data_IF_760785481794
#
_entry.id   IF_760785481794
#
_cell.length_a   1.000
_cell.length_b   1.000
_cell.length_c   1.000
_cell.angle_alpha   90.00
_cell.angle_beta   90.00
_cell.angle_gamma   90.00
#
_symmetry.space_group_name_H-M   'P 1'
#
loop_
_entity.id
_entity.type
_entity.pdbx_description
1 polymer ?
#
# COMPACT_ATOMS: atom_id res chain seq x y z
N UNK A 1 26.56 -8.48 -0.57
CA UNK A 1 25.04 -9.63 -0.65
C UNK A 1 24.08 -8.99 -1.57
N UNK A 2 23.64 -7.69 -1.67
CA UNK A 2 22.51 -7.14 -2.74
C UNK A 2 23.42 -7.08 -4.19
N UNK A 3 24.48 -6.40 -4.40
CA UNK A 3 24.99 -6.41 -6.04
C UNK A 3 25.33 -7.69 -6.33
N UNK A 4 25.39 -9.09 -5.25
CA UNK A 4 25.83 -10.53 -5.56
C UNK A 4 24.53 -11.01 -6.00
N UNK A 5 22.93 -10.89 -5.71
CA UNK A 5 21.90 -11.11 -5.75
C UNK A 5 21.24 -10.47 -6.95
N UNK A 6 21.70 -9.28 -7.50
CA UNK A 6 21.27 -8.44 -8.56
C UNK A 6 22.24 -9.12 -9.69
N UNK A 7 23.04 -9.46 -9.80
CA UNK A 7 24.21 -9.81 -10.81
C UNK A 7 23.91 -11.68 -11.37
N UNK A 8 23.35 -12.44 -10.35
CA UNK A 8 23.27 -13.52 -10.51
C UNK A 8 21.71 -13.67 -11.30
N UNK A 9 20.76 -12.67 -10.51
CA UNK A 9 19.43 -12.20 -11.25
C UNK A 9 19.87 -11.72 -12.79
N UNK A 10 20.35 -10.72 -13.29
CA UNK A 10 20.75 -10.71 -14.32
C UNK A 10 21.29 -11.85 -15.24
N UNK A 11 22.34 -12.61 -14.90
CA UNK A 11 22.64 -13.69 -15.07
C UNK A 11 21.71 -14.60 -15.87
N UNK A 12 20.22 -15.09 -14.68
CA UNK A 12 19.35 -15.50 -15.00
C UNK A 12 18.18 -15.67 -15.97
N UNK A 13 18.19 -13.85 -16.76
CA UNK A 13 17.55 -13.48 -17.18
C UNK A 13 18.42 -13.59 -18.67
N UNK A 14 19.71 -13.56 -18.69
CA UNK A 14 20.35 -13.41 -19.65
C UNK A 14 20.45 -15.33 -20.11
N UNK A 15 20.07 -16.50 -19.50
CA UNK A 15 20.15 -17.32 -19.76
C UNK A 15 18.70 -17.90 -20.48
N UNK A 16 17.73 -17.08 -19.72
CA UNK A 16 16.31 -17.31 -20.40
C UNK A 16 15.99 -16.45 -21.66
N UNK A 17 17.12 -15.58 -21.58
CA UNK A 17 16.77 -14.57 -23.52
C UNK A 17 17.61 -15.52 -24.42
N UNK A 18 18.59 -16.16 -24.12
CA UNK A 18 19.11 -16.92 -25.15
C UNK A 18 18.81 -18.55 -25.42
N UNK A 19 17.58 -19.24 -24.46
CA UNK A 19 17.11 -19.88 -24.41
C UNK A 19 15.62 -19.66 -25.46
N UNK A 20 15.05 -17.93 -25.31
CA UNK A 20 13.87 -18.19 -25.99
C UNK A 20 14.58 -17.82 -27.99
N UNK A 21 15.83 -17.14 -27.88
CA UNK A 21 16.23 -17.16 -29.40
C UNK A 21 16.62 -17.99 -29.81
N UNK A 22 16.72 -19.41 -29.10
CA UNK A 22 17.08 -20.76 -29.74
C UNK A 22 15.93 -21.41 -30.45
N UNK A 23 14.53 -21.00 -29.11
CA UNK A 23 13.23 -21.45 -29.76
C UNK A 23 13.20 -20.68 -30.89
N UNK A 24 13.21 -19.94 -30.96
CA UNK A 24 13.02 -18.82 -32.36
C UNK A 24 13.51 -18.86 -33.39
N UNK A 25 15.16 -19.52 -33.49
CA UNK A 25 15.65 -19.94 -34.37
C UNK A 25 15.15 -21.38 -35.07
N UNK A 26 14.88 -22.13 -34.39
CA UNK A 26 14.57 -23.51 -34.15
C UNK A 26 13.00 -23.80 -35.38
N UNK A 27 12.00 -22.71 -34.86
CA UNK A 27 10.80 -22.10 -35.82
C UNK A 27 11.18 -21.99 -36.60
N UNK A 28 11.87 -22.13 -37.72
CA UNK A 28 11.64 -21.87 -39.40
C UNK A 28 10.30 -22.64 -40.07
N UNK A 29 9.46 -22.45 -39.36
CA UNK A 29 8.25 -22.84 -40.45
C UNK A 29 6.76 -22.49 -39.77
N UNK A 30 6.14 -21.75 -39.08
CA UNK A 30 4.51 -21.26 -39.27
C UNK A 30 4.74 -20.01 -38.88
N UNK A 31 3.59 -18.91 -39.92
CA UNK A 31 3.11 -17.61 -39.51
C UNK A 31 2.12 -18.23 -38.69
N UNK A 32 2.41 -17.59 -37.36
CA UNK A 32 1.44 -17.38 -36.15
C UNK A 32 1.27 -16.20 -35.31
N UNK A 33 0.60 -15.24 -35.98
CA UNK A 33 0.77 -13.78 -35.38
C UNK A 33 0.33 -13.86 -34.05
N UNK A 34 0.56 -14.63 -33.25
CA UNK A 34 0.19 -14.93 -31.63
C UNK A 34 1.78 -15.20 -30.97
N UNK A 35 2.68 -14.84 -30.75
CA UNK A 35 2.97 -15.44 -30.21
C UNK A 35 3.40 -14.73 -28.49
N UNK A 36 2.51 -15.32 -27.77
CA UNK A 36 2.22 -14.60 -26.46
C UNK A 36 3.85 -14.38 -25.78
N UNK A 37 4.54 -13.55 -25.65
CA UNK A 37 5.79 -13.67 -25.04
C UNK A 37 5.80 -14.24 -23.69
N UNK A 38 4.59 -14.66 -23.08
CA UNK A 38 5.07 -15.25 -21.56
C UNK A 38 4.76 -16.81 -21.95
N UNK A 39 4.39 -17.33 -23.02
CA UNK A 39 4.05 -18.71 -23.48
C UNK A 39 5.71 -18.90 -23.49
N UNK A 40 6.22 -18.11 -24.71
CA UNK A 40 7.62 -18.37 -25.18
C UNK A 40 8.97 -18.43 -23.71
N UNK A 41 8.56 -17.24 -22.95
CA UNK A 41 9.08 -17.43 -21.54
C UNK A 41 9.00 -18.39 -20.69
N UNK A 42 7.64 -19.17 -20.16
CA UNK A 42 7.06 -19.87 -19.84
C UNK A 42 8.14 -21.60 -20.27
N UNK A 43 8.18 -21.48 -21.34
CA UNK A 43 9.09 -22.82 -22.05
C UNK A 43 9.85 -22.86 -21.99
N UNK A 44 10.93 -21.36 -22.45
CA UNK A 44 12.23 -20.83 -22.01
C UNK A 44 12.50 -21.57 -20.80
N UNK A 45 12.07 -20.71 -19.43
CA UNK A 45 11.91 -21.53 -17.75
C UNK A 45 11.73 -23.08 -17.74
N UNK A 46 10.85 -23.95 -18.11
CA UNK A 46 10.80 -24.91 -18.84
C UNK A 46 11.87 -26.04 -19.01
N UNK A 47 12.51 -25.00 -20.23
CA UNK A 47 13.70 -26.11 -20.69
C UNK A 47 15.18 -26.10 -19.91
N UNK A 48 15.11 -24.56 -18.89
CA UNK A 48 16.39 -24.44 -18.06
C UNK A 48 15.95 -25.59 -17.09
N UNK A 49 15.03 -25.70 -16.52
CA UNK A 49 14.72 -26.56 -15.60
C UNK A 49 14.62 -27.84 -16.03
N UNK A 50 14.74 -28.56 -17.49
CA UNK A 50 14.78 -30.05 -17.46
C UNK A 50 16.89 -29.60 -17.89
N UNK A 51 17.02 -28.64 -17.58
CA UNK A 51 18.58 -28.68 -17.99
C UNK A 51 19.41 -28.99 -16.50
N UNK A 52 19.15 -28.39 -15.94
CA UNK A 52 19.21 -28.65 -14.25
C UNK A 52 19.77 -29.62 -13.76
N UNK A 53 20.60 -30.00 -12.84
CA UNK A 53 21.06 -31.71 -12.52
C UNK A 53 19.75 -31.69 -11.22
N UNK A 54 18.87 -33.04 -11.49
CA UNK A 54 18.05 -33.12 -10.22
C UNK A 54 18.41 -34.68 -9.86
N UNK A 55 19.01 -34.63 -8.82
CA UNK A 55 19.87 -36.00 -8.29
C UNK A 55 20.60 -36.47 -9.03
N UNK A 56 20.26 -38.47 -9.61
CA UNK A 56 21.15 -38.88 -10.75
C UNK A 56 20.27 -39.23 -11.89
N UNK A 57 19.16 -38.08 -12.34
CA UNK A 57 18.18 -38.37 -13.43
C UNK A 57 18.87 -37.59 -14.22
N UNK A 58 19.00 -38.87 -15.63
CA UNK A 58 19.36 -37.73 -16.96
C UNK A 58 18.38 -37.07 -17.44
N UNK A 59 18.45 -36.33 -18.39
CA UNK A 59 17.95 -35.60 -19.18
C UNK A 59 16.72 -36.42 -19.94
N UNK A 60 17.05 -37.78 -20.34
CA UNK A 60 16.16 -38.39 -21.30
C UNK A 60 15.49 -39.31 -20.01
N UNK A 61 15.95 -39.75 -19.21
CA UNK A 61 14.76 -40.29 -17.92
C UNK A 61 14.36 -39.20 -17.00
N UNK A 62 14.39 -37.35 -16.87
CA UNK A 62 13.15 -36.52 -16.62
C UNK A 62 12.38 -36.98 -17.55
N UNK A 63 12.79 -36.50 -19.06
CA UNK A 63 11.53 -36.43 -20.09
C UNK A 63 10.27 -37.80 -20.33
N UNK A 64 10.93 -38.74 -19.71
CA UNK A 64 10.18 -39.87 -19.80
C UNK A 64 9.08 -40.14 -18.73
N UNK A 65 9.69 -39.45 -17.66
CA UNK A 65 8.77 -39.14 -16.33
C UNK A 65 8.03 -38.63 -16.85
N UNK A 66 8.09 -37.13 -17.16
CA UNK A 66 7.71 -36.29 -17.57
C UNK A 66 6.34 -36.60 -18.52
N UNK A 67 6.50 -36.85 -19.61
CA UNK A 67 5.60 -37.80 -20.28
C UNK A 67 4.69 -38.55 -19.51
N UNK A 68 5.00 -39.87 -18.65
CA UNK A 68 4.26 -40.86 -17.84
C UNK A 68 3.55 -40.27 -17.24
N UNK A 69 3.98 -38.78 -16.62
CA UNK A 69 3.25 -38.08 -15.28
C UNK A 69 1.83 -36.90 -16.31
N UNK A 70 2.42 -36.74 -17.16
CA UNK A 70 1.91 -35.11 -17.61
C UNK A 70 0.24 -35.65 -17.94
N UNK A 71 0.02 -36.96 -18.37
CA UNK A 71 -1.28 -37.31 -19.19
C UNK A 71 -2.00 -37.08 -17.41
N UNK A 72 -1.48 -37.50 -16.05
CA UNK A 72 -2.33 -37.41 -15.40
C UNK A 72 -1.98 -35.64 -14.45
N UNK A 73 -1.44 -34.81 -15.10
CA UNK A 73 -1.36 -33.48 -14.79
C UNK A 73 -2.83 -32.96 -15.18
N UNK A 74 -3.86 -32.80 -14.22
CA UNK A 74 -4.95 -31.93 -14.45
C UNK A 74 -4.95 -30.44 -13.41
N UNK A 75 -5.46 -29.79 -14.09
CA UNK A 75 -5.53 -28.41 -13.69
C UNK A 75 -6.27 -28.31 -12.02
N UNK A 76 -6.75 -29.60 -11.95
CA UNK A 76 -7.77 -29.61 -10.43
C UNK A 76 -6.34 -29.97 -9.72
N UNK A 77 -5.42 -31.03 -9.93
CA UNK A 77 -4.42 -31.66 -9.51
C UNK A 77 -3.61 -30.28 -8.86
N UNK A 78 -3.26 -29.92 -9.66
CA UNK A 78 -2.39 -28.27 -9.63
C UNK A 78 -2.81 -27.39 -8.39
N UNK A 79 -4.05 -26.64 -8.61
CA UNK A 79 -5.42 -26.07 -7.50
C UNK A 79 -4.89 -26.66 -6.15
N UNK A 80 -5.15 -27.66 -6.32
CA UNK A 80 -4.89 -29.44 -4.96
C UNK A 80 -4.07 -28.69 -4.36
N UNK A 81 -2.83 -28.91 -4.96
CA UNK A 81 -1.52 -29.24 -4.90
C UNK A 81 -1.04 -27.91 -4.44
N UNK A 82 -1.55 -26.79 -4.94
CA UNK A 82 -0.99 -25.21 -4.73
C UNK A 82 -2.10 -24.60 -3.15
N UNK A 83 -3.05 -24.94 -3.12
CA UNK A 83 -3.74 -25.08 -1.61
C UNK A 83 -3.15 -25.86 -0.42
N UNK A 84 -2.65 -26.83 -0.65
CA UNK A 84 -1.58 -27.72 0.26
C UNK A 84 -0.32 -26.76 0.90
N UNK A 85 0.25 -26.30 -0.30
CA UNK A 85 1.55 -25.75 -0.71
C UNK A 85 1.45 -24.10 0.27
N UNK A 86 0.40 -23.82 0.11
CA UNK A 86 0.01 -22.23 0.39
C UNK A 86 -0.72 -22.32 2.32
N UNK A 87 -1.06 -23.54 2.58
CA UNK A 87 -0.86 -23.53 4.10
C UNK A 87 0.07 -23.86 4.81
N UNK A 88 1.49 -23.95 4.60
CA UNK A 88 2.63 -23.94 5.20
C UNK A 88 3.70 -23.00 4.66
N UNK A 89 3.64 -22.05 4.05
CA UNK A 89 4.43 -20.93 3.89
C UNK A 89 3.97 -19.74 3.62
N UNK A 90 3.53 -18.49 4.42
CA UNK A 90 2.68 -17.59 4.37
C UNK A 90 3.33 -16.37 3.62
N UNK A 91 3.49 -16.79 2.20
CA UNK A 91 3.17 -15.48 1.32
C UNK A 91 3.30 -16.43 0.00
N UNK A 92 2.22 -16.12 -0.60
CA UNK A 92 1.55 -16.01 -1.91
C UNK A 92 1.24 -14.76 -2.34
N UNK A 93 1.85 -13.54 -2.99
CA UNK A 93 1.76 -13.16 -4.22
C UNK A 93 1.20 -13.71 -5.19
N UNK A 94 -0.29 -13.42 -5.26
CA UNK A 94 -0.96 -13.78 -6.43
C UNK A 94 -1.40 -12.26 -7.37
N UNK A 95 -0.68 -11.50 -7.37
CA UNK A 95 -1.39 -10.45 -8.87
C UNK A 95 -1.67 -11.65 -9.90
N UNK A 96 -2.51 -11.34 -10.64
CA UNK A 96 -3.91 -10.50 -10.75
C UNK A 96 -4.83 -11.14 -12.45
N UNK A 97 -5.93 -10.77 -12.38
CA UNK A 97 -6.25 -10.71 -13.84
C UNK A 97 -6.54 -12.29 -14.53
N UNK A 98 -7.72 -12.88 -13.90
CA UNK A 98 -8.27 -13.77 -14.48
C UNK A 98 -9.43 -14.15 -13.63
N UNK A 99 -10.45 -13.65 -13.38
CA UNK A 99 -11.71 -14.02 -13.18
C UNK A 99 -13.44 -13.20 -13.54
N UNK A 100 -13.29 -13.91 -14.72
CA UNK A 100 -14.34 -14.03 -15.58
C UNK A 100 -15.53 -14.66 -14.63
N UNK A 101 -16.33 -13.58 -13.68
CA UNK A 101 -17.41 -13.55 -13.18
C UNK A 101 -18.52 -14.61 -13.74
N UNK A 102 -18.66 -16.38 -13.65
CA UNK A 102 -19.58 -16.68 -13.95
C UNK A 102 -20.05 -18.01 -12.81
N UNK A 103 -21.16 -17.70 -12.26
CA UNK A 103 -21.53 -19.24 -11.84
C UNK A 103 -21.47 -19.49 -10.18
N UNK A 104 -22.23 -19.17 -9.29
CA UNK A 104 -23.03 -19.59 -8.32
C UNK A 104 -22.47 -21.07 -7.82
N UNK A 105 -21.88 -21.02 -6.61
CA UNK A 105 -21.77 -22.19 -5.47
C UNK A 105 -20.94 -21.67 -4.70
N UNK A 106 -22.27 -22.15 -3.51
CA UNK A 106 -21.57 -21.25 -1.81
C UNK A 106 -20.84 -21.84 -1.42
N UNK A 107 -19.64 -21.60 -1.39
CA UNK A 107 -18.67 -22.52 -0.24
C UNK A 107 -18.66 -21.72 0.82
N UNK A 108 -18.79 -21.68 2.13
CA UNK A 108 -18.41 -20.87 3.63
C UNK A 108 -17.24 -20.44 3.56
N UNK A 109 -16.37 -19.69 3.17
CA UNK A 109 -15.41 -18.88 3.57
C UNK A 109 -16.53 -17.90 4.68
N UNK A 110 -16.65 -17.98 6.01
CA UNK A 110 -17.07 -16.30 6.86
C UNK A 110 -16.42 -15.64 6.34
N UNK A 111 -17.36 -14.32 5.79
CA UNK A 111 -16.23 -13.01 5.79
C UNK A 111 -15.69 -12.45 6.53
N UNK A 112 -14.31 -12.80 6.60
CA UNK A 112 -13.33 -11.84 7.99
C UNK A 112 -14.88 -10.31 7.16
N UNK A 113 -14.93 -9.83 8.31
CA UNK A 113 -15.81 -8.67 8.06
C UNK A 113 -14.71 -7.53 7.10
N UNK A 114 -14.90 -7.24 5.91
CA UNK A 114 -14.12 -6.71 5.35
C UNK A 114 -14.54 -5.15 5.54
N UNK A 115 -14.95 -5.08 6.29
CA UNK A 115 -15.26 -3.50 7.29
C UNK A 115 -14.10 -3.10 8.13
N UNK A 116 -13.52 -4.24 8.64
CA UNK A 116 -12.20 -3.63 9.86
C UNK A 116 -11.05 -4.00 9.24
N UNK A 117 -10.62 -3.79 7.48
CA UNK A 117 -9.37 -4.22 6.88
C UNK A 117 -8.89 -2.65 6.64
N UNK A 118 -7.84 -2.23 6.83
CA UNK A 118 -7.17 -0.82 6.19
C UNK A 118 -6.81 -1.38 4.73
N UNK A 119 -7.59 -0.59 4.37
CA UNK A 119 -6.91 -0.64 2.53
C UNK A 119 -6.50 0.91 2.08
N UNK A 120 -5.37 1.04 1.31
CA UNK A 120 -4.79 2.04 0.89
C UNK A 120 -4.89 2.04 -0.30
N UNK A 121 -5.11 3.26 -1.16
CA UNK A 121 -4.89 3.21 -2.86
C UNK A 121 -3.53 3.93 -3.40
N UNK A 122 -3.21 3.29 -4.66
CA UNK A 122 -1.74 3.69 -4.98
C UNK A 122 -1.83 4.81 -5.24
N UNK A 123 -2.59 5.59 -5.41
CA UNK A 123 -2.73 6.97 -5.42
C UNK A 123 -2.30 7.76 -4.04
N UNK A 124 -2.97 7.28 -3.08
CA UNK A 124 -3.06 7.42 -1.65
C UNK A 124 -1.40 7.29 -1.12
N UNK A 125 -0.54 6.18 -1.70
CA UNK A 125 0.70 5.93 -1.60
C UNK A 125 1.82 6.74 -1.91
N UNK A 126 1.17 7.06 -3.54
CA UNK A 126 2.20 7.99 -4.44
C UNK A 126 2.28 9.65 -4.02
N UNK A 127 1.16 9.80 -3.37
CA UNK A 127 0.70 11.38 -2.73
C UNK A 127 1.61 10.81 -1.49
N UNK A 128 1.21 10.46 -0.56
CA UNK A 128 2.15 10.63 0.67
C UNK A 128 3.62 10.37 0.92
N UNK A 129 4.47 10.06 -0.49
CA UNK A 129 6.11 9.59 -0.76
C UNK A 129 6.63 11.44 -0.96
N UNK A 130 6.30 12.28 -0.99
CA UNK A 130 7.07 13.83 -0.82
C UNK A 130 6.86 13.78 1.08
N UNK A 131 5.34 13.85 1.49
CA UNK A 131 5.50 13.95 3.00
C UNK A 131 6.51 13.30 3.83
N UNK A 132 6.80 11.73 3.67
CA UNK A 132 7.97 10.98 3.91
C UNK A 132 9.23 11.16 3.50
N UNK A 133 8.90 11.29 2.39
CA UNK A 133 10.43 11.92 1.91
C UNK A 133 10.98 12.82 2.99
N UNK A 134 10.32 14.22 3.28
CA UNK A 134 10.63 15.47 3.80
C UNK A 134 10.61 14.83 5.86
N UNK A 135 9.47 13.59 5.92
CA UNK A 135 9.67 13.19 7.47
C UNK A 135 10.70 12.58 7.53
N UNK A 136 11.30 11.58 6.44
CA UNK A 136 12.88 11.00 6.98
C UNK A 136 13.93 11.75 6.82
N UNK A 137 13.97 12.66 5.61
CA UNK A 137 14.87 13.76 6.14
C UNK A 137 15.39 14.27 7.25
N UNK A 138 13.87 15.15 7.90
CA UNK A 138 13.78 16.32 8.74
C UNK A 138 13.78 15.76 10.57
N UNK A 139 13.23 14.56 10.73
CA UNK A 139 12.93 13.58 11.95
C UNK A 139 13.80 12.58 12.30
N UNK A 140 14.43 11.77 11.09
CA UNK A 140 15.23 11.08 11.54
C UNK A 140 16.34 10.90 12.48
N UNK A 141 17.21 11.99 12.36
CA UNK A 141 18.09 12.47 13.10
C UNK A 141 17.68 12.69 14.69
N UNK A 142 16.71 12.60 15.02
CA UNK A 142 15.98 13.13 16.35
C UNK A 142 15.80 11.38 16.87
N UNK A 143 15.53 10.23 16.31
CA UNK A 143 16.00 9.30 16.72
C UNK A 143 17.14 8.26 16.55
N UNK A 144 17.95 9.37 16.27
CA UNK A 144 19.15 8.40 16.06
C UNK A 144 19.75 7.71 14.83
N UNK A 145 19.05 7.80 13.82
CA UNK A 145 18.46 7.04 12.44
C UNK A 145 19.15 7.95 11.67
N UNK A 146 19.94 7.47 10.75
CA UNK A 146 20.93 8.29 9.00
C UNK A 146 19.62 8.17 8.30
N UNK A 147 19.50 9.09 7.85
CA UNK A 147 18.20 9.55 6.65
C UNK A 147 19.23 8.77 5.02
N UNK A 148 20.45 8.86 5.40
CA UNK A 148 20.90 8.33 4.07
C UNK A 148 21.16 7.24 3.85
N UNK A 149 21.04 6.04 5.13
CA UNK A 149 21.40 4.32 5.26
C UNK A 149 19.77 3.80 4.79
N UNK A 150 19.80 3.29 3.40
CA UNK A 150 18.82 2.34 3.00
C UNK A 150 18.14 1.05 3.64
N UNK A 151 18.95 1.01 5.26
CA UNK A 151 18.54 -0.30 5.94
C UNK A 151 17.62 0.49 6.41
N UNK A 152 17.69 1.47 7.14
CA UNK A 152 17.14 1.79 8.49
C UNK A 152 16.12 3.02 7.41
N UNK A 153 15.97 3.12 5.93
CA UNK A 153 14.78 3.48 5.30
C UNK A 153 13.59 2.29 5.44
N UNK A 154 14.68 1.32 4.40
CA UNK A 154 13.82 0.04 4.39
C UNK A 154 12.96 -1.02 5.00
N UNK A 155 13.66 -0.70 6.15
CA UNK A 155 13.46 -1.64 7.75
C UNK A 155 11.99 -1.01 8.68
N UNK A 156 11.98 0.46 8.15
CA UNK A 156 10.57 1.12 8.72
C UNK A 156 9.67 1.93 7.82
N UNK A 157 10.60 1.92 6.45
CA UNK A 157 9.49 2.31 5.54
C UNK A 157 8.18 1.74 5.14
N UNK A 158 7.90 0.48 5.44
CA UNK A 158 6.75 -0.08 4.74
C UNK A 158 5.56 0.47 6.23
N UNK A 159 6.13 0.33 7.35
CA UNK A 159 4.63 1.23 8.04
C UNK A 159 4.45 2.39 8.12
N UNK A 160 5.24 3.48 7.99
CA UNK A 160 5.39 4.89 7.86
C UNK A 160 4.65 4.83 6.46
N UNK A 161 5.11 4.32 5.43
CA UNK A 161 4.35 4.79 4.04
C UNK A 161 3.05 4.05 4.25
N UNK A 162 2.88 2.78 4.88
CA UNK A 162 0.97 2.62 5.15
C UNK A 162 0.35 3.63 6.17
N UNK A 163 0.86 4.54 7.12
CA UNK A 163 0.27 4.95 8.48
C UNK A 163 -0.03 5.94 7.13
N UNK A 164 0.77 7.04 6.90
CA UNK A 164 0.68 7.82 6.11
C UNK A 164 0.48 8.31 4.69
N UNK A 165 0.20 7.02 4.17
CA UNK A 165 -0.70 6.94 2.91
C UNK A 165 -2.47 6.97 3.09
N UNK A 166 -2.44 6.34 4.53
CA UNK A 166 -4.25 5.69 5.19
C UNK A 166 -4.34 7.20 5.47
N UNK A 167 -3.75 8.06 6.25
CA UNK A 167 -3.86 9.16 7.04
C UNK A 167 -4.20 10.13 5.48
N UNK A 168 -3.53 10.01 4.65
CA UNK A 168 -3.73 11.24 3.14
C UNK A 168 -4.76 10.87 2.52
N UNK A 169 -5.28 9.58 2.41
CA UNK A 169 -6.62 8.64 2.21
C UNK A 169 -7.96 9.31 2.60
N UNK A 170 -7.60 9.45 3.63
CA UNK A 170 -8.94 10.31 5.18
C UNK A 170 -8.96 11.66 4.93
N UNK A 171 -7.99 12.06 4.46
CA UNK A 171 -8.15 14.15 4.41
C UNK A 171 -8.52 13.43 3.22
N UNK A 172 -8.03 12.88 2.20
CA UNK A 172 -9.12 12.83 0.58
C UNK A 172 -10.85 12.83 0.90
N UNK A 173 -10.55 11.71 1.66
CA UNK A 173 -12.31 11.84 2.00
C UNK A 173 -13.07 12.86 2.73
N UNK A 174 -12.68 13.26 3.69
CA UNK A 174 -12.71 14.72 4.70
C UNK A 174 -12.63 15.78 3.26
N UNK A 175 -11.91 16.37 2.43
CA UNK A 175 -12.40 17.33 1.45
C UNK A 175 -13.30 17.09 0.63
N UNK A 176 -13.60 15.68 0.10
CA UNK A 176 -14.99 15.19 -0.98
C UNK A 176 -16.42 15.49 0.02
N UNK A 177 -16.23 15.49 1.04
CA UNK A 177 -17.11 15.71 1.86
C UNK A 177 -17.22 17.11 2.61
N UNK A 178 -16.29 18.24 2.30
CA UNK A 178 -16.49 19.50 2.06
C UNK A 178 -17.33 19.72 0.76
N UNK A 179 -16.93 19.20 -0.04
CA UNK A 179 -17.60 19.64 -1.88
C UNK A 179 -18.67 19.48 -1.83
N UNK A 180 -19.35 18.53 -0.94
CA UNK A 180 -20.96 18.42 -1.16
C UNK A 180 -21.39 18.23 0.06
N UNK A 181 -21.86 19.27 0.95
CA UNK A 181 -23.11 19.37 1.89
C UNK A 181 -23.97 18.43 1.41
N UNK A 182 -24.36 17.69 2.57
CA UNK A 182 -25.52 16.62 1.93
C UNK A 182 -26.83 17.21 1.88
N UNK A 183 -27.58 17.14 0.72
CA UNK A 183 -28.61 17.88 0.12
C UNK A 183 -29.36 17.04 -0.84
N UNK A 184 -28.31 16.71 -1.98
CA UNK A 184 -29.02 16.13 -3.27
C UNK A 184 -28.53 14.37 -3.31
N UNK A 185 -29.49 13.83 -3.23
CA UNK A 185 -29.19 12.39 -3.87
C UNK A 185 -28.75 12.67 -5.45
N UNK A 186 -28.19 12.89 -6.07
CA UNK A 186 -27.20 12.96 -7.63
C UNK A 186 -26.17 12.37 -8.02
N UNK A 187 -27.01 11.15 -8.72
CA UNK A 187 -25.80 10.74 -9.51
C UNK A 187 -24.05 10.83 -9.13
N UNK A 188 -23.52 9.81 -8.81
CA UNK A 188 -22.23 9.41 -9.35
C UNK A 188 -22.18 8.84 -10.84
N UNK A 189 -23.31 9.13 -11.69
CA UNK A 189 -23.66 8.03 -13.01
C UNK A 189 -23.36 8.79 -14.13
N UNK A 190 -22.97 9.78 -14.30
CA UNK A 190 -22.42 10.48 -15.45
C UNK A 190 -21.17 10.52 -15.97
N UNK A 191 -19.92 9.30 -15.85
CA UNK A 191 -18.94 9.15 -16.58
C UNK A 191 -18.95 7.48 -16.23
N UNK A 192 -18.92 7.04 -17.84
CA UNK A 192 -19.13 4.99 -18.10
C UNK A 192 -17.99 4.75 -17.64
N UNK A 193 -16.71 5.13 -17.68
CA UNK A 193 -15.28 4.37 -17.36
C UNK A 193 -14.75 3.93 -15.78
N UNK A 194 -15.61 3.95 -14.86
CA UNK A 194 -15.02 3.07 -13.91
C UNK A 194 -15.82 2.19 -13.08
N UNK A 195 -16.41 1.06 -13.36
CA UNK A 195 -16.99 0.02 -12.90
C UNK A 195 -16.59 -0.60 -11.69
N UNK A 196 -15.43 -0.54 -11.37
CA UNK A 196 -14.51 -0.78 -10.22
C UNK A 196 -15.12 -0.28 -8.74
N UNK A 197 -14.67 1.21 -9.46
CA UNK A 197 -14.87 1.67 -7.86
C UNK A 197 -15.83 2.21 -7.45
N UNK A 198 -17.61 1.60 -8.04
CA UNK A 198 -18.23 1.83 -7.37
C UNK A 198 -18.72 1.72 -5.64
N UNK A 199 -18.12 0.55 -5.43
CA UNK A 199 -18.84 -0.11 -3.80
C UNK A 199 -17.95 0.32 -3.04
N UNK A 200 -16.80 0.49 -3.36
CA UNK A 200 -15.86 1.42 -2.34
C UNK A 200 -15.79 2.28 -2.19
N UNK A 201 -16.32 3.82 -2.56
CA UNK A 201 -16.38 4.90 -1.82
C UNK A 201 -17.74 5.28 -0.88
N UNK A 202 -18.38 4.59 -1.15
CA UNK A 202 -19.54 4.63 0.09
C UNK A 202 -19.47 4.25 0.80
N UNK A 203 -18.05 2.95 1.06
CA UNK A 203 -18.21 1.96 2.17
C UNK A 203 -17.03 2.88 2.79
N UNK A 204 -16.20 3.62 2.68
CA UNK A 204 -15.00 4.02 3.36
C UNK A 204 -15.67 5.46 3.59
N UNK A 205 -16.53 6.02 3.12
CA UNK A 205 -16.95 7.43 4.04
C UNK A 205 -17.76 7.00 4.54
N UNK A 206 -18.50 5.92 4.78
CA UNK A 206 -19.43 5.31 5.75
C UNK A 206 -18.37 4.94 7.26
N UNK A 207 -17.60 4.42 6.70
CA UNK A 207 -16.36 4.19 7.87
C UNK A 207 -15.70 5.59 8.55
N UNK A 208 -15.39 6.02 8.11
CA UNK A 208 -14.97 7.62 8.14
C UNK A 208 -15.66 8.67 8.81
N UNK A 209 -17.25 8.80 8.89
CA UNK A 209 -17.95 8.96 10.29
C UNK A 209 -18.36 8.12 11.42
N UNK A 210 -17.95 6.92 11.35
CA UNK A 210 -17.91 6.04 12.52
C UNK A 210 -16.46 6.18 13.28
N UNK A 211 -15.78 5.79 12.75
CA UNK A 211 -14.81 5.30 13.58
C UNK A 211 -13.60 5.56 12.20
N UNK A 212 -12.82 6.31 11.96
CA UNK A 212 -11.94 6.36 10.82
C UNK A 212 -10.39 6.14 11.43
N UNK A 213 -10.16 5.97 12.12
CA UNK A 213 -8.98 4.86 12.58
C UNK A 213 -9.08 3.97 12.68
N UNK A 214 -9.45 3.21 13.35
CA UNK A 214 -10.70 2.01 14.02
C UNK A 214 -9.61 0.75 12.40
N UNK A 215 -9.62 0.92 11.48
CA UNK A 215 -8.59 -0.04 10.91
C UNK A 215 -7.23 0.02 10.71
N UNK A 216 -6.77 0.98 10.73
CA UNK A 216 -5.29 1.41 11.15
C UNK A 216 -4.59 0.96 12.51
N UNK A 217 -5.67 1.48 13.39
CA UNK A 217 -5.99 0.68 14.74
C UNK A 217 -5.57 -0.71 15.00
N UNK A 218 -6.35 -1.56 14.17
CA UNK A 218 -6.46 -3.22 14.01
C UNK A 218 -4.90 -3.66 13.74
N UNK A 219 -4.19 -3.08 11.99
CA UNK A 219 -2.88 -2.77 12.03
C UNK A 219 -2.23 -2.93 13.10
N UNK A 220 -1.57 -1.58 13.54
CA UNK A 220 -1.03 -1.73 14.73
C UNK A 220 -0.81 -1.75 15.77
N UNK A 221 -2.69 -2.70 16.54
CA UNK A 221 -2.39 -3.43 17.34
C UNK A 221 -1.83 -5.05 16.76
N UNK A 222 -1.87 -5.37 15.39
CA UNK A 222 -1.27 -6.47 15.35
C UNK A 222 0.21 -6.94 15.23
N UNK A 223 1.30 -5.45 14.95
CA UNK A 223 2.43 -4.75 15.27
C UNK A 223 3.20 -4.88 16.41
N UNK A 224 1.55 -4.88 17.94
CA UNK A 224 2.11 -4.36 19.03
C UNK A 224 2.96 -3.13 19.37
N UNK A 225 2.14 -2.27 18.39
CA UNK A 225 2.63 -0.59 18.61
C UNK A 225 1.74 -0.20 18.53
N UNK A 226 0.81 0.09 18.57
CA UNK A 226 -0.81 0.59 19.01
C UNK A 226 -0.51 1.49 20.68
N UNK A 227 -0.37 1.96 20.92
CA UNK A 227 0.28 2.71 22.18
C UNK A 227 -1.19 4.02 22.67
N UNK A 228 -1.08 4.22 23.83
CA UNK A 228 -2.72 5.35 24.27
C UNK A 228 -2.13 6.72 23.95
N UNK A 229 -0.79 7.11 23.93
CA UNK A 229 -0.03 8.21 23.23
C UNK A 229 -0.64 8.15 21.80
N UNK A 230 -0.79 6.97 20.75
CA UNK A 230 -0.65 6.94 19.44
C UNK A 230 -2.52 7.36 19.59
N UNK A 231 -3.15 6.53 19.99
CA UNK A 231 -4.42 6.73 20.24
C UNK A 231 -4.91 8.16 20.10
N UNK A 232 -4.48 8.84 21.29
CA UNK A 232 -4.65 10.41 21.75
C UNK A 232 -4.31 11.16 20.30
N UNK A 233 -3.00 10.80 19.56
CA UNK A 233 -2.90 11.67 18.51
C UNK A 233 -3.74 11.72 17.35
N UNK A 234 -4.11 10.40 17.18
CA UNK A 234 -5.55 9.67 15.95
C UNK A 234 -6.34 10.74 16.31
N UNK A 235 -6.89 10.72 17.45
CA UNK A 235 -8.29 11.45 18.09
C UNK A 235 -8.12 12.94 17.79
N UNK A 236 -6.83 13.51 17.75
CA UNK A 236 -6.54 15.30 17.34
C UNK A 236 -6.61 14.62 15.68
N UNK A 237 -6.42 14.04 15.28
CA UNK A 237 -6.59 13.97 13.69
C UNK A 237 -8.28 14.56 13.41
N UNK A 238 -9.24 13.66 14.11
CA UNK A 238 -10.48 12.95 14.08
C UNK A 238 -11.01 14.89 14.81
N UNK A 239 -10.53 15.31 15.85
CA UNK A 239 -10.68 16.40 16.17
C UNK A 239 -10.48 17.71 15.07
N UNK A 240 -9.36 17.73 14.46
CA UNK A 240 -8.67 18.28 13.54
C UNK A 240 -9.65 18.50 12.09
N UNK A 241 -10.07 17.33 11.51
CA UNK A 241 -11.06 17.22 10.65
C UNK A 241 -12.87 17.79 10.67
N UNK A 242 -12.83 17.61 12.16
CA UNK A 242 -14.18 18.35 13.02
C UNK A 242 -14.29 19.74 12.33
N UNK A 243 -12.96 20.39 13.08
CA UNK A 243 -12.29 21.78 12.86
C UNK A 243 -12.49 22.19 11.38
N UNK A 244 -11.71 21.74 10.76
CA UNK A 244 -11.56 22.17 9.20
C UNK A 244 -12.78 22.05 8.34
N UNK A 245 -13.81 21.17 8.68
CA UNK A 245 -15.25 21.14 8.43
C UNK A 245 -16.01 22.56 8.80
N UNK A 246 -15.94 22.36 9.98
CA UNK A 246 -16.85 23.34 10.64
C UNK A 246 -16.05 25.26 10.14
N UNK A 247 -14.95 25.25 10.04
CA UNK A 247 -14.15 26.22 9.36
C UNK A 247 -14.70 26.73 8.14
N UNK A 248 -14.19 25.65 7.24
CA UNK A 248 -15.03 25.42 5.40
C UNK A 248 -16.23 25.64 5.25
N UNK A 249 -17.35 24.96 6.15
CA UNK A 249 -18.92 26.01 6.37
C UNK A 249 -18.91 27.27 6.62
N UNK A 250 -18.44 27.58 7.75
CA UNK A 250 -18.49 29.18 8.14
C UNK A 250 -17.56 30.07 7.05
N UNK A 251 -16.56 29.96 6.40
CA UNK A 251 -15.64 30.91 5.61
C UNK A 251 -17.15 30.75 3.91
N UNK A 252 -17.15 29.78 3.84
CA UNK A 252 -18.14 29.38 2.45
C UNK A 252 -19.79 30.08 2.69
N UNK A 253 -20.16 30.04 4.16
CA UNK A 253 -21.88 30.97 4.53
C UNK A 253 -21.17 32.15 5.36
N UNK A 254 -19.95 32.45 5.05
CA UNK A 254 -19.85 34.24 5.49
C UNK A 254 -20.36 34.41 6.99
N UNK A 255 -19.91 33.42 7.60
CA UNK A 255 -20.05 33.54 8.62
C UNK A 255 -19.24 33.92 9.80
N UNK A 256 -18.65 34.82 10.94
CA UNK A 256 -18.34 34.72 12.14
C UNK A 256 -17.09 33.62 12.24
N UNK A 257 -16.28 33.69 12.20
CA UNK A 257 -14.74 32.62 12.80
C UNK A 257 -14.30 32.89 13.92
N UNK A 258 -14.14 32.03 15.02
CA UNK A 258 -13.75 32.16 15.73
C UNK A 258 -12.52 32.50 15.96
N UNK A 259 -11.61 32.97 16.41
CA UNK A 259 -9.89 32.55 16.55
C UNK A 259 -9.13 31.53 17.66
N UNK A 260 -10.20 31.84 18.32
CA UNK A 260 -10.13 30.20 19.16
C UNK A 260 -9.59 28.51 18.21
N UNK A 261 -10.76 28.65 17.02
CA UNK A 261 -11.32 27.47 16.72
C UNK A 261 -10.08 27.53 15.47
N UNK A 262 -9.75 28.66 14.86
CA UNK A 262 -8.56 28.46 13.83
C UNK A 262 -7.17 28.39 14.39
N UNK A 263 -6.81 28.46 16.19
CA UNK A 263 -5.49 28.33 16.56
C UNK A 263 -5.92 26.93 17.12
N UNK A 264 -6.70 26.28 17.38
CA UNK A 264 -7.18 24.92 17.96
C UNK A 264 -6.40 24.12 16.49
N UNK A 265 -7.11 24.58 15.18
CA UNK A 265 -6.98 23.83 13.73
C UNK A 265 -5.57 23.62 13.77
N UNK A 266 -4.92 25.13 13.48
CA UNK A 266 -3.04 24.80 13.10
C UNK A 266 -2.60 23.93 14.49
N UNK A 267 -2.98 23.93 15.68
CA UNK A 267 -1.95 23.25 16.19
C UNK A 267 -2.58 21.37 16.22
N UNK A 268 -3.65 21.21 15.60
CA UNK A 268 -4.05 19.52 15.19
C UNK A 268 -3.63 19.63 14.05
N UNK A 269 -2.93 20.06 12.98
CA UNK A 269 -2.97 20.16 11.73
C UNK A 269 -1.78 19.26 11.24
N UNK A 270 -1.06 18.92 12.14
CA UNK A 270 0.28 18.17 11.68
C UNK A 270 0.23 17.10 12.87
N UNK A 271 -0.97 16.04 12.94
CA UNK A 271 -1.06 15.14 14.06
C UNK A 271 -0.49 13.70 12.98
N UNK A 272 -0.27 13.30 11.49
CA UNK A 272 0.26 12.76 10.82
C UNK A 272 1.68 12.81 11.28
N UNK A 273 2.22 13.91 11.34
CA UNK A 273 3.96 13.82 11.99
C UNK A 273 3.96 13.56 13.35
N UNK A 274 3.29 13.82 13.97
CA UNK A 274 3.27 13.58 15.35
C UNK A 274 3.00 12.10 15.48
N UNK A 275 2.11 11.60 15.28
CA UNK A 275 1.82 9.45 14.88
C UNK A 275 3.39 9.20 14.18
N UNK A 276 3.79 9.80 13.09
CA UNK A 276 4.95 8.82 12.28
C UNK A 276 6.06 8.95 13.37
N UNK A 277 6.33 9.95 14.44
CA UNK A 277 7.17 10.13 15.27
C UNK A 277 7.06 9.47 16.41
N UNK A 278 5.70 8.93 16.90
CA UNK A 278 5.78 8.04 17.83
C UNK A 278 5.67 6.33 17.38
N UNK A 279 5.39 6.25 16.21
CA UNK A 279 5.65 5.12 15.46
C UNK A 279 7.44 4.56 15.66
N UNK A 280 7.52 5.51 14.84
CA UNK A 280 9.29 5.50 15.02
C UNK A 280 9.59 5.00 16.55
N UNK A 281 9.42 6.02 17.33
CA UNK A 281 9.71 5.40 18.94
C UNK A 281 9.58 4.21 19.27
N UNK A 282 8.24 3.60 18.97
CA UNK A 282 7.82 2.30 18.82
C UNK A 282 8.61 1.32 18.25
N UNK A 283 8.97 1.45 16.74
CA UNK A 283 9.79 0.29 16.12
C UNK A 283 11.11 0.29 16.28
N UNK A 284 11.40 1.67 17.27
CA UNK A 284 12.89 1.50 17.68
C UNK A 284 12.92 0.91 18.95
N UNK A 285 12.27 0.41 19.92
CA UNK A 285 11.92 0.19 21.01
C UNK A 285 12.14 1.57 22.06
N UNK A 286 12.47 2.42 22.00
CA UNK A 286 13.08 3.33 22.67
C UNK A 286 11.95 4.30 23.55
N UNK A 287 12.15 4.75 24.53
CA UNK A 287 10.66 5.50 25.10
C UNK A 287 10.34 6.83 24.48
N UNK A 288 9.47 7.15 24.43
CA UNK A 288 9.09 8.67 23.59
C UNK A 288 9.74 9.35 24.84
N UNK A 289 10.40 10.24 24.03
CA UNK A 289 11.02 11.77 24.38
C UNK A 289 9.73 12.81 24.19
N UNK A 290 9.48 12.90 25.68
CA UNK A 290 8.51 14.25 25.74
C UNK A 290 8.85 15.37 25.60
N UNK A 291 10.24 16.01 26.03
CA UNK A 291 10.66 17.47 25.07
C UNK A 291 10.91 17.47 23.73
N UNK A 292 11.23 16.35 23.01
CA UNK A 292 11.15 15.66 21.36
C UNK A 292 9.31 16.32 20.85
N UNK A 293 8.53 15.73 21.55
CA UNK A 293 7.27 15.84 21.17
C UNK A 293 7.19 17.25 21.45
N UNK A 294 7.03 17.93 22.62
CA UNK A 294 7.02 19.15 22.74
C UNK A 294 7.52 20.35 21.69
N UNK A 295 8.76 19.71 21.53
CA UNK A 295 9.80 20.79 19.81
C UNK A 295 8.79 20.56 18.84
N UNK A 296 8.44 19.31 18.77
CA UNK A 296 7.48 19.20 17.24
C UNK A 296 6.34 20.07 17.29
N UNK A 297 5.25 20.21 18.53
CA UNK A 297 4.42 21.40 18.70
C UNK A 297 4.42 22.50 18.08
N UNK A 298 6.27 22.77 18.81
CA UNK A 298 6.23 24.10 18.69
C UNK A 298 6.35 24.46 17.18
N UNK A 299 7.24 24.01 16.96
CA UNK A 299 8.34 23.33 15.25
C UNK A 299 7.02 23.51 14.00
N UNK A 300 6.23 22.59 14.06
CA UNK A 300 5.51 22.68 13.51
C UNK A 300 3.75 23.72 13.42
N UNK A 301 3.87 24.62 14.32
CA UNK A 301 2.90 25.89 14.51
C UNK A 301 4.06 26.72 13.42
N UNK A 302 4.89 27.08 14.34
CA UNK A 302 6.15 28.00 13.80
C UNK A 302 5.94 27.85 11.92
N UNK A 303 6.22 26.22 11.24
CA UNK A 303 6.29 26.11 9.85
C UNK A 303 5.15 26.37 9.15
N UNK A 304 3.39 26.27 9.61
CA UNK A 304 2.27 26.44 9.22
C UNK A 304 2.04 27.69 9.41
N UNK A 305 2.64 28.74 10.13
CA UNK A 305 2.09 30.15 10.19
C UNK A 305 3.73 30.76 8.60
N UNK A 306 4.49 30.30 9.12
CA UNK A 306 5.94 30.38 8.10
C UNK A 306 5.20 30.64 6.73
N UNK A 307 4.62 29.30 6.31
CA UNK A 307 4.43 28.58 4.99
C UNK A 307 2.90 29.73 4.51
N UNK A 308 1.81 30.28 5.88
CA UNK A 308 0.79 31.27 5.45
C UNK A 308 1.86 33.05 4.98
N UNK A 309 2.70 33.23 6.12
CA UNK A 309 3.49 34.85 5.46
C UNK A 309 4.09 34.31 4.08
N UNK A 310 4.45 33.07 3.94
CA UNK A 310 4.83 33.63 2.53
C UNK A 310 4.40 33.53 1.43
N UNK A 311 2.93 32.52 1.77
CA UNK A 311 1.65 32.79 0.52
C UNK A 311 1.19 34.22 0.57
N UNK A 312 1.23 35.11 1.63
CA UNK A 312 1.06 36.33 1.85
C UNK A 312 1.75 37.26 0.72
N UNK A 313 2.98 37.27 1.05
CA UNK A 313 4.01 37.77 0.69
C UNK A 313 4.13 37.66 -0.89
N UNK A 314 3.77 36.56 -1.41
CA UNK A 314 3.86 36.67 -2.93
C UNK A 314 2.58 36.81 -3.44
N UNK A 315 1.62 37.76 -2.97
CA UNK A 315 0.11 38.00 -3.93
C UNK A 315 0.06 39.35 -3.68
#
# INVERSE_FOLDING_TARGET
>A
MECEKAMEELKRLEQVQNVILLHSDSSSSSNNNNNNTDSSRFLANFTLFMMQPCGELDIQQKCKLISEHFTKISSSLLEDSLQQLCDKDDVCIKDSLSRHFDDDSRVGLSPIDCEDLAMVSLDSMQRANSTLEDFCRSYFMFHEMDANSAECIFKYLPLLSFTESYIYQLDTINEKLLQFPSGGVSDFDSRPDQVVNRSWVPRCVKSFKTDAFRPLAVVLERYDIFTDRIRDELKCGEEYWTLERKLCRALTSKQEIQVEDVMKAIHLKSFDYRVLNLLLYQLNGRKINETHMEFLSVSEFLVEVSDDLLVHSLS
#
